data_IF_053888965608
#
_entry.id   IF_053888965608
#
_cell.length_a   1.000
_cell.length_b   1.000
_cell.length_c   1.000
_cell.angle_alpha   90.00
_cell.angle_beta   90.00
_cell.angle_gamma   90.00
#
_symmetry.space_group_name_H-M   'P 1'
#
loop_
_entity.id
_entity.type
_entity.pdbx_description
1 polymer ?
#
# COMPACT_ATOMS: atom_id res chain seq x y z
N UNK A 1 -90.15 -73.09 52.04
CA UNK A 1 -91.13 -73.79 50.67
C UNK A 1 -92.09 -72.83 50.58
N UNK A 2 -92.34 -72.59 49.99
CA UNK A 2 -92.24 -72.53 48.14
C UNK A 2 -92.03 -71.00 47.60
N UNK A 3 -91.33 -70.80 46.59
CA UNK A 3 -91.69 -69.48 45.55
C UNK A 3 -92.08 -70.40 44.68
N UNK A 4 -93.47 -69.49 43.62
CA UNK A 4 -93.15 -69.30 42.40
C UNK A 4 -93.71 -68.10 41.90
N UNK A 5 -93.37 -67.37 41.09
CA UNK A 5 -94.52 -67.44 39.54
C UNK A 5 -93.69 -66.46 38.82
N UNK A 6 -92.36 -65.79 38.79
CA UNK A 6 -91.55 -65.18 37.79
C UNK A 6 -91.24 -65.65 36.27
N UNK A 7 -92.07 -66.43 35.76
CA UNK A 7 -91.99 -66.97 34.68
C UNK A 7 -92.67 -67.17 33.45
N UNK A 8 -93.76 -66.28 33.56
CA UNK A 8 -94.87 -65.53 32.73
C UNK A 8 -94.90 -64.43 31.79
N UNK A 9 -93.81 -63.74 32.05
CA UNK A 9 -93.41 -62.51 31.42
C UNK A 9 -92.61 -62.70 30.24
N UNK A 10 -92.09 -63.47 30.03
CA UNK A 10 -91.26 -63.59 28.39
C UNK A 10 -91.82 -64.48 27.36
N UNK A 11 -92.87 -64.74 27.14
CA UNK A 11 -93.75 -65.22 26.53
C UNK A 11 -94.20 -64.84 25.35
N UNK A 12 -94.24 -63.35 25.60
CA UNK A 12 -95.74 -62.45 24.63
C UNK A 12 -94.57 -61.24 23.65
N UNK A 13 -93.66 -61.61 23.29
CA UNK A 13 -92.97 -60.42 22.17
C UNK A 13 -92.76 -61.44 21.50
N UNK A 14 -93.59 -61.65 20.58
CA UNK A 14 -93.11 -62.99 18.83
C UNK A 14 -94.28 -61.71 18.06
N UNK A 15 -93.46 -61.33 16.82
CA UNK A 15 -94.40 -60.14 15.84
C UNK A 15 -94.56 -58.73 16.11
N UNK A 16 -93.43 -58.15 15.88
CA UNK A 16 -92.87 -57.44 14.39
C UNK A 16 -93.97 -56.25 14.10
N UNK A 17 -93.17 -55.24 14.45
CA UNK A 17 -93.67 -53.92 13.45
C UNK A 17 -92.72 -52.58 13.95
N UNK A 18 -91.70 -52.82 14.39
CA UNK A 18 -90.43 -51.54 14.46
C UNK A 18 -90.40 -51.34 12.86
N UNK A 19 -90.86 -49.93 12.40
CA UNK A 19 -90.36 -49.13 11.40
C UNK A 19 -88.70 -49.09 11.30
N UNK A 20 -88.40 -49.56 10.41
CA UNK A 20 -87.02 -50.02 10.32
C UNK A 20 -86.39 -48.46 9.72
N UNK A 21 -85.40 -47.62 10.35
CA UNK A 21 -84.76 -46.21 10.15
C UNK A 21 -84.68 -45.96 9.20
N UNK A 22 -85.73 -44.81 8.42
CA UNK A 22 -85.58 -44.23 7.06
C UNK A 22 -83.91 -43.83 6.67
N UNK A 23 -83.49 -44.49 5.74
CA UNK A 23 -82.25 -44.26 5.57
C UNK A 23 -81.71 -42.79 5.06
N UNK A 24 -82.53 -42.12 5.54
CA UNK A 24 -82.01 -40.28 5.67
C UNK A 24 -81.76 -39.67 6.18
N UNK A 25 -81.16 -39.99 7.53
CA UNK A 25 -80.08 -39.56 8.03
C UNK A 25 -78.49 -40.32 8.80
N UNK A 26 -78.33 -40.54 7.63
CA UNK A 26 -76.81 -41.35 7.42
C UNK A 26 -75.52 -40.14 7.64
N UNK A 27 -75.78 -39.36 8.70
CA UNK A 27 -74.27 -39.04 8.99
C UNK A 27 -74.28 -40.63 9.84
N UNK A 28 -72.95 -40.41 9.59
CA UNK A 28 -71.75 -41.76 9.90
C UNK A 28 -71.72 -41.42 10.90
N UNK A 29 -71.83 -42.51 12.29
CA UNK A 29 -70.82 -42.28 13.18
C UNK A 29 -69.70 -41.81 13.51
N UNK A 30 -68.91 -41.64 12.56
CA UNK A 30 -68.04 -40.68 12.24
C UNK A 30 -68.05 -39.14 12.45
N UNK A 31 -69.28 -38.97 11.67
CA UNK A 31 -69.43 -37.63 11.76
C UNK A 31 -69.69 -36.92 13.05
N UNK A 32 -70.53 -37.79 14.24
CA UNK A 32 -70.67 -37.70 15.56
C UNK A 32 -69.20 -37.71 16.51
N UNK A 33 -68.79 -38.83 15.95
CA UNK A 33 -67.23 -39.09 16.38
C UNK A 33 -66.03 -37.87 16.48
N UNK A 34 -66.61 -36.73 15.54
CA UNK A 34 -65.60 -35.67 14.77
C UNK A 34 -64.98 -35.06 16.49
N UNK A 35 -63.58 -35.88 16.13
CA UNK A 35 -62.83 -35.69 17.36
C UNK A 35 -62.32 -34.36 17.52
N UNK A 36 -63.42 -33.95 18.43
CA UNK A 36 -62.68 -32.05 18.51
C UNK A 36 -61.44 -32.73 19.60
N UNK A 37 -60.10 -31.86 19.19
CA UNK A 37 -58.98 -31.73 20.19
C UNK A 37 -59.39 -31.41 21.21
N UNK A 38 -58.64 -32.25 22.82
CA UNK A 38 -59.07 -31.62 23.86
C UNK A 38 -57.76 -30.41 23.93
N UNK A 39 -58.79 -29.74 25.04
CA UNK A 39 -57.98 -27.92 25.28
C UNK A 39 -56.36 -28.55 25.70
N UNK A 40 -56.24 -29.89 26.07
CA UNK A 40 -54.82 -30.30 26.38
C UNK A 40 -53.96 -30.72 25.47
N UNK A 41 -54.72 -31.35 24.10
CA UNK A 41 -54.28 -31.56 23.06
C UNK A 41 -53.65 -30.26 21.87
N UNK A 42 -54.76 -29.05 21.80
CA UNK A 42 -54.00 -27.90 21.53
C UNK A 42 -52.92 -27.33 22.38
N UNK A 43 -52.64 -27.35 23.64
CA UNK A 43 -51.87 -26.60 24.22
C UNK A 43 -50.89 -27.70 24.20
N UNK A 44 -50.73 -28.76 24.01
CA UNK A 44 -49.20 -29.48 23.92
C UNK A 44 -48.12 -29.33 22.20
N UNK A 45 -49.63 -29.36 21.33
CA UNK A 45 -49.17 -29.40 19.81
C UNK A 45 -48.53 -27.65 20.00
N UNK A 46 -49.26 -26.92 20.54
CA UNK A 46 -48.86 -25.33 20.96
C UNK A 46 -47.51 -25.39 21.23
N UNK A 47 -47.07 -25.73 22.84
CA UNK A 47 -45.91 -25.98 23.00
C UNK A 47 -44.84 -26.76 22.03
N UNK A 48 -45.06 -27.88 21.37
CA UNK A 48 -44.16 -28.40 20.86
C UNK A 48 -44.00 -27.35 19.32
N UNK A 49 -44.78 -26.98 19.13
CA UNK A 49 -44.31 -25.67 17.63
C UNK A 49 -43.97 -24.68 18.51
N UNK A 50 -43.78 -24.11 19.03
CA UNK A 50 -42.91 -23.12 20.07
C UNK A 50 -41.76 -23.23 20.38
N UNK A 51 -41.35 -24.70 20.83
CA UNK A 51 -40.38 -25.59 21.04
C UNK A 51 -39.19 -25.48 19.51
N UNK A 52 -39.82 -25.95 18.68
CA UNK A 52 -39.31 -26.20 17.19
C UNK A 52 -38.74 -24.83 16.97
N UNK A 53 -39.50 -23.95 17.44
CA UNK A 53 -39.48 -22.33 16.55
C UNK A 53 -37.68 -22.21 17.79
N UNK A 54 -37.89 -21.90 18.57
CA UNK A 54 -37.22 -21.99 19.40
C UNK A 54 -35.63 -22.86 19.38
N UNK A 55 -35.86 -23.63 19.13
CA UNK A 55 -34.60 -24.45 19.14
C UNK A 55 -33.70 -23.73 17.32
N UNK A 56 -34.64 -23.97 16.22
CA UNK A 56 -34.51 -23.30 15.27
C UNK A 56 -33.84 -22.15 14.99
N UNK A 57 -33.98 -21.34 16.35
CA UNK A 57 -33.64 -19.86 16.69
C UNK A 57 -31.96 -19.78 17.61
N UNK A 58 -32.04 -21.20 18.30
CA UNK A 58 -30.74 -21.30 19.43
C UNK A 58 -29.97 -21.59 17.99
N UNK A 59 -29.90 -22.66 16.74
CA UNK A 59 -29.35 -22.92 15.91
C UNK A 59 -28.72 -21.60 14.89
N UNK A 60 -29.62 -20.77 14.83
CA UNK A 60 -29.08 -19.69 13.81
C UNK A 60 -28.15 -18.33 14.66
N UNK A 61 -28.89 -18.82 16.20
CA UNK A 61 -27.98 -17.87 16.89
C UNK A 61 -26.39 -18.67 17.15
N UNK A 62 -26.36 -20.01 17.35
CA UNK A 62 -25.04 -20.39 17.29
C UNK A 62 -24.22 -20.18 15.98
N UNK A 63 -25.06 -20.18 15.06
CA UNK A 63 -24.31 -20.12 13.30
C UNK A 63 -23.79 -18.55 13.58
N UNK A 64 -24.78 -17.63 13.83
CA UNK A 64 -23.99 -16.15 13.73
C UNK A 64 -22.97 -15.97 15.23
N UNK A 65 -23.05 -16.51 15.94
CA UNK A 65 -21.70 -16.52 16.66
C UNK A 65 -20.63 -17.37 16.49
N UNK A 66 -20.62 -18.27 15.71
CA UNK A 66 -19.85 -18.71 14.69
C UNK A 66 -18.84 -17.96 14.01
N UNK A 67 -19.54 -17.17 13.40
CA UNK A 67 -19.36 -16.26 11.95
C UNK A 67 -18.56 -14.84 13.16
N UNK A 68 -19.27 -14.19 13.73
CA UNK A 68 -18.41 -13.40 14.51
C UNK A 68 -16.90 -13.85 14.96
N UNK A 69 -17.13 -14.88 15.82
CA UNK A 69 -15.53 -15.45 16.05
C UNK A 69 -14.74 -15.58 15.32
N UNK A 70 -15.03 -15.89 13.35
CA UNK A 70 -14.05 -15.72 12.89
C UNK A 70 -14.02 -14.68 12.32
N UNK A 71 -14.53 -13.73 11.91
CA UNK A 71 -14.94 -11.89 12.00
C UNK A 71 -13.68 -11.69 12.71
N UNK A 72 -13.70 -11.82 13.78
CA UNK A 72 -13.42 -10.95 14.84
C UNK A 72 -11.44 -11.63 14.68
N UNK A 73 -11.20 -12.94 14.66
CA UNK A 73 -9.88 -13.55 14.38
C UNK A 73 -9.13 -13.62 13.13
N UNK A 74 -9.78 -12.62 12.26
CA UNK A 74 -9.78 -12.34 10.90
C UNK A 74 -9.26 -10.93 10.99
N UNK A 75 -9.89 -10.22 11.97
CA UNK A 75 -9.63 -8.64 12.06
C UNK A 75 -8.23 -8.63 12.73
N UNK A 76 -7.79 -9.72 13.49
CA UNK A 76 -7.03 -9.81 14.73
C UNK A 76 -5.55 -10.04 13.57
N UNK A 77 -5.77 -11.13 12.80
CA UNK A 77 -4.68 -11.29 12.07
C UNK A 77 -4.46 -10.05 11.09
N UNK A 78 -5.25 -9.71 10.38
CA UNK A 78 -5.22 -8.22 9.88
C UNK A 78 -4.14 -7.42 10.19
N UNK A 79 -4.87 -6.84 11.84
CA UNK A 79 -4.53 -5.72 11.95
C UNK A 79 -2.86 -6.28 12.40
N UNK A 80 -2.60 -7.22 12.66
CA UNK A 80 -0.98 -7.81 13.28
C UNK A 80 -0.48 -7.92 11.88
N UNK A 81 -0.50 -8.19 10.66
CA UNK A 81 0.07 -8.08 9.44
C UNK A 81 0.48 -6.80 9.37
N UNK A 82 -0.46 -5.84 9.24
CA UNK A 82 -0.42 -3.98 9.35
C UNK A 82 0.55 -3.98 10.16
N UNK A 83 0.31 -4.16 11.82
CA UNK A 83 1.63 -4.06 12.28
C UNK A 83 3.09 -3.95 11.81
N UNK A 84 3.04 -5.43 11.55
CA UNK A 84 4.46 -5.77 11.07
C UNK A 84 5.06 -5.13 10.13
N UNK A 85 4.07 -4.60 8.99
CA UNK A 85 3.86 -3.80 7.93
C UNK A 85 4.81 -2.56 8.61
N UNK A 86 3.81 -2.25 9.07
CA UNK A 86 4.27 -0.60 9.68
C UNK A 86 5.88 -0.53 10.33
N UNK A 87 6.13 -1.46 11.07
CA UNK A 87 7.15 -1.50 12.26
C UNK A 87 8.39 -1.48 10.84
N UNK A 88 8.57 -2.64 10.07
CA UNK A 88 9.31 -3.00 8.94
C UNK A 88 9.91 -1.38 8.17
N UNK A 89 8.65 -1.04 7.85
CA UNK A 89 8.58 0.26 7.16
C UNK A 89 9.48 1.39 7.90
N UNK A 90 8.79 1.64 9.08
CA UNK A 90 9.20 2.57 10.15
C UNK A 90 10.79 2.35 10.28
N UNK A 91 11.30 1.07 10.35
CA UNK A 91 12.87 0.64 10.56
C UNK A 91 13.74 1.11 9.12
N UNK A 92 12.88 0.64 7.57
CA UNK A 92 13.89 1.25 6.85
C UNK A 92 13.89 2.83 6.76
N UNK A 93 12.89 3.68 6.95
CA UNK A 93 12.85 4.95 7.07
C UNK A 93 13.88 5.64 7.80
N UNK A 94 14.45 4.49 8.90
CA UNK A 94 15.31 5.12 10.19
C UNK A 94 16.58 5.41 9.62
N UNK A 95 16.88 3.73 8.57
CA UNK A 95 17.99 3.36 7.86
C UNK A 95 18.15 4.63 6.81
N UNK A 96 17.47 4.86 6.22
CA UNK A 96 17.60 5.68 4.88
C UNK A 96 17.88 6.83 5.38
N UNK A 97 17.23 7.29 6.59
CA UNK A 97 17.64 8.57 7.49
C UNK A 97 18.67 8.83 8.16
N UNK A 98 19.47 7.67 8.14
CA UNK A 98 20.95 7.71 8.59
C UNK A 98 22.00 7.71 7.64
N UNK A 99 21.07 6.99 6.70
CA UNK A 99 22.46 6.87 5.70
C UNK A 99 22.01 8.42 4.46
N UNK A 100 21.12 8.84 4.62
CA UNK A 100 21.13 10.67 4.10
C UNK A 100 22.05 11.30 5.00
N UNK A 101 21.99 11.17 5.97
CA UNK A 101 22.79 12.30 6.95
C UNK A 101 24.58 11.91 6.89
N UNK A 102 24.24 10.93 6.45
CA UNK A 102 26.05 10.08 6.10
C UNK A 102 26.37 10.78 5.14
N UNK A 103 25.58 10.63 3.69
CA UNK A 103 25.84 11.22 2.96
C UNK A 103 25.87 12.70 2.80
N UNK A 104 24.96 13.54 3.13
CA UNK A 104 25.19 14.82 3.30
C UNK A 104 26.47 15.18 4.12
N UNK A 105 26.96 14.36 5.08
CA UNK A 105 27.95 15.19 5.78
C UNK A 105 29.70 14.79 4.57
N UNK A 106 29.34 13.61 4.04
CA UNK A 106 30.24 12.82 2.86
C UNK A 106 30.45 14.01 2.06
N UNK A 107 29.49 14.74 1.30
CA UNK A 107 29.38 15.82 0.46
C UNK A 107 29.90 17.20 0.95
N UNK A 108 29.59 17.65 2.64
CA UNK A 108 30.24 18.40 2.98
C UNK A 108 31.76 18.17 2.56
N UNK A 109 32.47 16.95 3.43
CA UNK A 109 33.67 16.98 3.47
C UNK A 109 34.17 16.44 2.21
N UNK A 110 33.63 16.43 0.67
CA UNK A 110 34.17 16.05 -0.21
C UNK A 110 34.38 17.21 -0.87
N UNK A 111 34.15 18.52 -0.39
CA UNK A 111 33.74 19.85 -0.70
C UNK A 111 32.75 20.15 -1.81
N UNK A 112 32.18 18.90 -2.35
CA UNK A 112 30.94 18.94 -3.12
C UNK A 112 29.64 19.56 -2.69
N UNK A 113 29.55 19.97 -1.16
CA UNK A 113 28.47 21.03 -0.54
C UNK A 113 28.31 22.36 -1.00
N UNK A 114 29.52 23.13 -1.59
CA UNK A 114 29.68 24.15 -2.79
C UNK A 114 28.16 24.65 -3.26
N UNK A 115 27.51 25.66 -2.99
CA UNK A 115 26.36 26.26 -3.47
C UNK A 115 26.73 26.48 -5.18
N UNK A 116 25.83 26.51 -6.15
CA UNK A 116 25.85 27.11 -7.11
C UNK A 116 26.98 28.37 -7.56
N UNK A 117 26.49 29.57 -6.54
CA UNK A 117 26.66 30.12 -6.26
C UNK A 117 28.61 30.86 -6.19
N UNK A 118 28.54 29.65 -5.29
CA UNK A 118 30.04 29.51 -4.69
C UNK A 118 31.03 28.86 -5.98
N UNK A 119 30.31 28.49 -7.24
CA UNK A 119 31.03 27.59 -8.29
C UNK A 119 31.30 28.91 -9.23
N UNK A 120 30.10 29.50 -9.04
CA UNK A 120 29.62 31.05 -10.69
C UNK A 120 30.94 31.68 -10.02
N UNK A 121 31.44 32.07 -9.12
CA UNK A 121 32.06 32.99 -8.09
C UNK A 121 33.66 32.53 -8.81
N UNK A 122 33.48 31.12 -8.25
CA UNK A 122 35.19 30.84 -8.48
C UNK A 122 35.70 30.31 -10.18
N UNK A 123 34.92 30.46 -11.01
CA UNK A 123 34.56 30.60 -12.47
C UNK A 123 34.89 32.12 -12.78
N UNK A 124 33.70 33.14 -12.47
CA UNK A 124 34.28 34.33 -12.94
C UNK A 124 35.50 34.65 -12.33
N UNK A 125 36.16 34.17 -11.02
CA UNK A 125 37.35 34.83 -10.45
C UNK A 125 38.70 34.59 -11.99
N UNK A 126 38.11 33.11 -11.86
CA UNK A 126 39.59 32.17 -12.72
C UNK A 126 39.18 32.69 -14.22
N UNK A 127 38.27 33.16 -14.97
CA UNK A 127 38.28 33.69 -15.80
C UNK A 127 39.17 35.27 -15.76
N UNK A 128 39.04 35.67 -15.15
CA UNK A 128 39.61 37.19 -14.56
C UNK A 128 40.81 36.41 -14.66
N UNK A 129 41.70 36.07 -13.84
CA UNK A 129 43.13 35.18 -13.73
C UNK A 129 43.54 35.17 -15.57
N UNK A 130 42.92 34.49 -16.09
CA UNK A 130 42.94 34.05 -17.62
C UNK A 130 43.12 35.16 -18.35
N UNK A 131 42.87 36.65 -18.31
CA UNK A 131 42.21 37.51 -18.92
C UNK A 131 43.62 38.21 -18.79
N UNK A 132 44.30 38.38 -17.38
CA UNK A 132 45.41 39.25 -16.55
C UNK A 132 46.57 38.00 -16.98
N UNK A 133 46.66 37.07 -17.55
CA UNK A 133 47.39 36.38 -17.98
C UNK A 133 48.05 36.45 -19.51
N UNK A 134 46.71 36.49 -20.46
CA UNK A 134 46.38 36.89 -21.43
C UNK A 134 47.06 38.18 -22.12
N UNK A 135 46.55 39.26 -21.06
CA UNK A 135 47.60 40.61 -21.57
C UNK A 135 49.05 40.77 -21.03
N UNK A 136 49.24 39.80 -20.21
CA UNK A 136 50.77 39.49 -19.93
C UNK A 136 51.63 38.96 -20.71
N UNK A 137 50.75 38.48 -21.14
CA UNK A 137 51.62 37.55 -22.66
C UNK A 137 51.75 38.53 -24.04
N UNK A 138 50.25 39.19 -24.14
CA UNK A 138 50.49 40.16 -25.44
C UNK A 138 51.59 40.96 -25.26
N UNK A 139 52.05 41.65 -24.14
CA UNK A 139 52.78 42.57 -23.36
C UNK A 139 54.40 42.09 -23.96
N UNK A 140 54.20 41.03 -23.31
CA UNK A 140 55.57 39.89 -23.22
C UNK A 140 55.99 39.70 -25.19
N UNK A 141 55.18 39.29 -25.65
CA UNK A 141 55.26 39.23 -27.42
C UNK A 141 55.84 40.84 -27.60
N UNK A 142 54.52 41.45 -27.24
CA UNK A 142 55.36 43.25 -27.91
C UNK A 142 57.10 43.60 -27.56
N UNK A 143 57.24 43.43 -26.42
CA UNK A 143 58.83 43.81 -25.30
C UNK A 143 59.73 42.49 -26.24
N UNK A 144 58.67 41.64 -26.73
CA UNK A 144 60.24 40.42 -27.61
C UNK A 144 60.44 40.93 -28.85
N UNK A 145 59.71 41.08 -30.03
CA UNK A 145 59.30 41.77 -31.17
C UNK A 145 60.28 43.35 -31.18
N UNK A 146 60.03 44.20 -30.02
CA UNK A 146 60.98 45.22 -29.75
C UNK A 146 62.70 44.88 -29.88
N UNK A 147 62.44 43.58 -28.96
CA UNK A 147 63.82 43.53 -28.59
C UNK A 147 64.78 42.91 -29.90
N UNK A 148 63.67 41.84 -30.83
CA UNK A 148 64.30 41.13 -32.40
C UNK A 148 64.69 42.58 -33.46
N UNK A 149 63.91 43.63 -33.21
CA UNK A 149 64.21 44.79 -33.84
C UNK A 149 65.68 44.94 -33.46
N UNK A 150 65.56 45.45 -32.28
CA UNK A 150 67.02 45.74 -31.91
C UNK A 150 68.22 45.23 -32.16
N UNK A 151 68.02 43.93 -31.64
CA UNK A 151 68.97 43.11 -32.05
C UNK A 151 69.52 43.17 -33.29
N UNK A 152 68.45 42.77 -34.89
CA UNK A 152 68.62 43.18 -36.11
C UNK A 152 69.02 44.40 -36.62
N UNK A 153 69.08 45.41 -35.48
CA UNK A 153 69.60 46.96 -35.90
C UNK A 153 71.04 46.51 -35.65
N UNK A 154 71.49 46.85 -34.29
CA UNK A 154 72.96 46.44 -33.99
C UNK A 154 73.65 45.44 -34.66
N UNK A 155 73.18 44.65 -34.98
CA UNK A 155 73.88 43.05 -35.89
C UNK A 155 74.11 43.97 -37.16
N UNK A 156 73.31 44.78 -37.56
CA UNK A 156 73.48 45.69 -38.89
C UNK A 156 74.54 46.41 -38.74
N UNK A 157 74.54 47.23 -37.76
CA UNK A 157 75.55 48.36 -37.74
C UNK A 157 76.26 47.98 -37.15
N UNK A 158 77.00 47.09 -36.68
CA UNK A 158 78.32 45.97 -36.39
C UNK A 158 78.78 45.16 -38.01
N UNK A 159 77.70 45.01 -38.80
CA UNK A 159 78.24 44.92 -40.12
C UNK A 159 78.82 45.57 -40.96
N UNK A 160 78.26 46.82 -40.65
CA UNK A 160 78.33 47.87 -41.65
C UNK A 160 80.42 48.37 -40.48
N UNK A 161 80.40 48.59 -39.52
CA UNK A 161 81.52 49.14 -38.53
C UNK A 161 82.73 48.42 -39.28
N UNK A 162 82.49 46.98 -39.24
CA UNK A 162 83.52 46.35 -39.34
C UNK A 162 83.76 46.57 -41.12
N UNK A 163 82.72 46.24 -42.39
CA UNK A 163 83.17 47.13 -43.49
C UNK A 163 83.90 48.29 -43.66
N UNK A 164 83.99 49.26 -42.97
CA UNK A 164 84.72 50.53 -42.19
C UNK A 164 85.99 50.14 -41.95
N UNK A 165 85.97 49.73 -41.04
CA UNK A 165 87.40 48.90 -40.33
C UNK A 165 88.17 48.55 -41.24
N UNK A 166 87.53 47.36 -42.60
CA UNK A 166 87.88 46.58 -43.50
C UNK A 166 88.67 47.63 -44.36
N UNK A 167 88.05 48.70 -44.86
CA UNK A 167 88.27 49.82 -45.94
C UNK A 167 89.75 50.58 -45.08
N UNK A 168 89.38 51.19 -43.92
CA UNK A 168 90.57 52.10 -43.19
C UNK A 168 91.84 50.91 -42.92
N UNK A 169 92.08 49.50 -42.68
CA UNK A 169 92.84 48.79 -42.73
C UNK A 169 93.84 48.64 -44.41
N UNK A 170 92.95 48.23 -44.84
CA UNK A 170 93.48 48.99 -46.72
C UNK A 170 94.05 49.62 -46.88
N UNK A 171 93.78 51.04 -46.57
CA UNK A 171 94.16 51.98 -46.76
C UNK A 171 95.22 52.54 -46.23
N UNK A 172 95.15 51.87 -45.07
CA UNK A 172 96.94 51.76 -44.38
C UNK A 172 97.89 51.01 -44.66
N UNK A 173 97.62 49.84 -45.00
CA UNK A 173 98.43 48.95 -45.80
C UNK A 173 99.05 49.03 -47.58
N UNK A 174 98.20 50.88 -47.54
CA UNK A 174 99.17 51.34 -49.11
C UNK A 174 100.28 52.64 -48.84
N UNK A 175 100.38 53.16 -47.57
CA UNK A 175 101.16 53.62 -47.07
C UNK A 175 102.51 52.99 -46.62
#
# INVERSE_FOLDING_TARGET
>A
MVIPKYKGWWGKRVKDNVPGPNQEDVRSMEEYLQVVPSEMEIIRQNFEKRNSELGKKIERLEEEKMHFRLDVDVQKLETEKLRKGKNKAEEELDSLKTDYKKLRLSMRTAGLGKTLEQLHQEIQEEKSKADRWERKCQEAQVQNEALERSFSESRSEKDELKARVAKLERSLHRY
#
